data_IF_187488482381
#
_entry.id   IF_187488482381
#
_cell.length_a   1.000
_cell.length_b   1.000
_cell.length_c   1.000
_cell.angle_alpha   90.00
_cell.angle_beta   90.00
_cell.angle_gamma   90.00
#
_symmetry.space_group_name_H-M   'P 1'
#
loop_
_entity.id
_entity.type
_entity.pdbx_description
1 polymer ?
#
# COMPACT_ATOMS: atom_id res chain seq x y z
N UNK A 1 25.89 6.51 23.52
CA UNK A 1 24.80 5.20 23.47
C UNK A 1 23.60 5.48 22.45
N UNK A 2 23.20 7.26 22.30
CA UNK A 2 22.02 7.55 21.57
C UNK A 2 22.68 7.91 20.19
N UNK A 3 23.66 7.92 19.66
CA UNK A 3 24.32 8.50 18.26
C UNK A 3 23.99 7.15 17.43
N UNK A 4 24.13 6.22 17.68
CA UNK A 4 24.11 4.79 17.11
C UNK A 4 22.32 4.92 16.12
N UNK A 5 21.59 5.80 16.80
CA UNK A 5 20.59 5.03 16.88
C UNK A 5 19.56 6.24 16.04
N UNK A 6 19.98 7.08 16.00
CA UNK A 6 19.23 8.52 14.83
C UNK A 6 19.58 8.31 13.65
N UNK A 7 20.79 7.81 12.84
CA UNK A 7 20.72 7.40 11.78
C UNK A 7 19.82 6.23 11.16
N UNK A 8 19.57 5.30 12.00
CA UNK A 8 18.87 4.05 11.74
C UNK A 8 17.26 4.29 11.41
N UNK A 9 16.49 5.29 12.71
CA UNK A 9 15.28 6.21 12.44
C UNK A 9 15.23 7.08 11.29
N UNK A 10 16.35 7.82 10.78
CA UNK A 10 16.21 8.78 9.85
C UNK A 10 16.47 7.95 8.70
N UNK A 11 17.11 6.60 8.43
CA UNK A 11 16.79 5.69 7.38
C UNK A 11 15.07 4.87 7.15
N UNK A 12 14.42 4.75 8.63
CA UNK A 12 13.52 4.32 8.32
C UNK A 12 12.20 5.19 7.77
N UNK A 13 12.59 6.46 8.47
CA UNK A 13 11.57 7.67 8.16
C UNK A 13 11.61 8.12 6.77
N UNK A 14 12.46 7.68 5.95
CA UNK A 14 13.11 7.82 4.52
C UNK A 14 12.29 6.79 3.75
N UNK A 15 12.58 5.85 4.16
CA UNK A 15 11.87 4.67 3.74
C UNK A 15 10.35 4.69 3.81
N UNK A 16 10.00 4.82 4.96
CA UNK A 16 8.24 4.89 5.54
C UNK A 16 7.43 6.04 4.76
N UNK A 17 8.19 7.01 3.95
CA UNK A 17 8.16 8.36 3.11
C UNK A 17 7.93 7.72 1.69
N UNK A 18 8.62 6.74 1.39
CA UNK A 18 8.34 6.46 0.12
C UNK A 18 7.90 5.47 0.04
N UNK A 19 7.18 4.92 0.79
CA UNK A 19 6.34 3.72 0.54
C UNK A 19 4.95 4.37 0.72
N UNK A 20 4.73 5.13 1.55
CA UNK A 20 3.31 6.08 1.44
C UNK A 20 3.25 6.56 -0.02
N UNK A 21 3.94 7.08 -0.24
CA UNK A 21 4.03 8.01 -1.82
C UNK A 21 3.62 6.99 -2.51
N UNK A 22 4.10 5.70 -2.55
CA UNK A 22 3.97 4.97 -4.03
C UNK A 22 2.32 4.23 -3.46
N UNK A 23 2.15 4.43 -1.95
CA UNK A 23 0.47 3.53 -2.26
C UNK A 23 -0.22 5.33 -2.48
N UNK A 24 0.30 5.92 -2.07
CA UNK A 24 -0.90 7.57 -2.93
C UNK A 24 -1.13 7.34 -4.35
N UNK A 25 0.52 7.29 -4.52
CA UNK A 25 0.43 7.00 -6.20
C UNK A 25 -0.31 6.45 -6.84
N UNK A 26 -0.10 5.07 -6.32
CA UNK A 26 -1.30 3.90 -6.79
C UNK A 26 -2.75 4.13 -6.49
N UNK A 27 -2.84 4.85 -5.41
CA UNK A 27 -4.81 4.77 -4.98
C UNK A 27 -4.98 5.81 -5.71
N UNK A 28 -4.09 7.48 -6.32
CA UNK A 28 -5.02 8.00 -6.98
C UNK A 28 -4.95 7.23 -8.87
N UNK A 29 -4.02 6.67 -8.89
CA UNK A 29 -4.31 5.41 -10.16
C UNK A 29 -4.82 4.61 -10.14
N UNK A 30 -6.09 3.88 -9.45
CA UNK A 30 -6.48 2.84 -9.15
C UNK A 30 -7.69 3.83 -9.17
N UNK A 31 -7.97 4.94 -7.99
CA UNK A 31 -9.55 5.88 -7.92
C UNK A 31 -9.40 6.40 -9.34
N UNK A 32 -8.80 6.16 -10.58
CA UNK A 32 -9.79 6.62 -11.61
C UNK A 32 -9.87 5.69 -12.57
N UNK A 33 -9.88 4.19 -11.91
CA UNK A 33 -9.84 2.81 -12.83
C UNK A 33 -10.72 2.19 -12.02
N UNK A 34 -11.48 2.51 -10.91
CA UNK A 34 -12.26 2.02 -9.84
C UNK A 34 -13.24 1.18 -10.31
N UNK A 35 -14.36 1.82 -11.61
CA UNK A 35 -15.38 1.35 -12.04
C UNK A 35 -14.90 -0.25 -12.95
N UNK A 36 -13.93 -0.36 -13.35
CA UNK A 36 -12.96 -1.54 -14.02
C UNK A 36 -13.17 -2.50 -13.30
N UNK A 37 -12.15 -2.28 -11.87
CA UNK A 37 -12.35 -2.65 -10.49
C UNK A 37 -13.25 -3.57 -10.32
N UNK A 38 -14.20 -2.55 -9.96
CA UNK A 38 -15.62 -3.17 -9.26
C UNK A 38 -16.43 -4.24 -10.36
N UNK A 39 -16.40 -3.97 -11.61
CA UNK A 39 -17.17 -4.63 -12.35
C UNK A 39 -16.37 -6.27 -12.41
N UNK A 40 -15.28 -6.19 -12.43
CA UNK A 40 -14.22 -7.74 -12.02
C UNK A 40 -14.78 -8.37 -10.83
N UNK A 41 -14.58 -7.48 -9.55
CA UNK A 41 -15.40 -7.89 -8.29
C UNK A 41 -16.67 -8.76 -8.57
N UNK A 42 -17.50 -7.34 -9.17
CA UNK A 42 -18.92 -7.76 -9.76
C UNK A 42 -18.95 -9.21 -10.32
N UNK A 43 -18.54 -9.62 -11.70
CA UNK A 43 -18.54 -10.73 -12.31
C UNK A 43 -18.19 -11.78 -11.84
N UNK A 44 -17.14 -11.70 -10.65
CA UNK A 44 -17.51 -12.76 -9.46
C UNK A 44 -18.48 -13.60 -8.59
N UNK A 45 -19.30 -12.35 -8.47
CA UNK A 45 -20.29 -12.74 -7.50
C UNK A 45 -21.92 -12.52 -7.66
N UNK A 46 -22.59 -13.85 -7.72
CA UNK A 46 -23.64 -14.52 -8.41
C UNK A 46 -24.78 -13.88 -8.07
N UNK A 47 -24.72 -13.30 -6.82
CA UNK A 47 -25.35 -12.36 -5.61
C UNK A 47 -26.32 -11.05 -6.13
N UNK A 48 -27.40 -10.66 -6.15
CA UNK A 48 -27.86 -9.11 -6.27
C UNK A 48 -27.17 -8.29 -4.97
N UNK A 49 -26.40 -6.92 -5.48
CA UNK A 49 -26.60 -6.28 -4.92
C UNK A 49 -27.04 -5.21 -4.50
N UNK A 50 -27.87 -5.21 -3.54
CA UNK A 50 -28.54 -4.29 -2.93
C UNK A 50 -28.02 -2.81 -2.49
N UNK A 51 -28.13 -1.54 -3.02
CA UNK A 51 -27.56 -0.71 -2.49
C UNK A 51 -28.45 0.14 -1.39
N UNK A 52 -27.89 -0.23 0.15
CA UNK A 52 -28.86 0.51 0.79
C UNK A 52 -29.14 1.70 1.01
N UNK A 53 -27.77 2.52 0.55
CA UNK A 53 -27.67 4.59 1.04
C UNK A 53 -26.89 4.62 -0.01
N UNK A 54 -27.33 6.22 -0.79
CA UNK A 54 -26.47 6.65 -1.76
C UNK A 54 -25.07 6.77 -1.69
N UNK A 55 -25.09 7.14 -0.01
CA UNK A 55 -23.52 7.03 0.21
C UNK A 55 -22.26 5.81 -0.03
N UNK A 56 -23.25 4.19 -0.14
CA UNK A 56 -22.50 3.22 0.27
C UNK A 56 -21.68 3.01 -1.33
N UNK A 57 -21.78 3.75 -2.68
CA UNK A 57 -21.61 3.38 -3.73
C UNK A 57 -20.20 4.35 -3.81
N UNK A 58 -20.10 5.20 -3.18
CA UNK A 58 -18.92 6.38 -3.05
C UNK A 58 -17.79 5.47 -2.06
N UNK A 59 -18.33 4.68 -0.82
CA UNK A 59 -17.45 4.07 -0.11
C UNK A 59 -17.10 2.97 -0.68
N UNK A 60 -17.97 1.81 -0.95
CA UNK A 60 -17.24 0.82 -2.12
C UNK A 60 -16.73 1.53 -3.08
N UNK A 61 -16.69 2.54 -3.88
CA UNK A 61 -15.32 3.10 -4.80
C UNK A 61 -13.95 3.07 -3.84
N UNK A 62 -13.78 3.74 -2.93
CA UNK A 62 -13.07 3.93 -2.14
C UNK A 62 -12.20 2.92 -1.34
N UNK A 63 -12.94 1.98 -1.07
CA UNK A 63 -12.28 0.93 -0.40
C UNK A 63 -11.69 -0.16 -1.63
N UNK A 64 -12.29 -0.35 -2.58
CA UNK A 64 -12.10 -1.08 -4.16
C UNK A 64 -10.91 -0.40 -4.09
N UNK A 65 -10.69 0.90 -4.51
CA UNK A 65 -9.63 1.56 -5.21
C UNK A 65 -8.39 1.53 -4.16
N UNK A 66 -8.72 1.57 -2.79
CA UNK A 66 -8.02 1.48 -1.61
C UNK A 66 -6.93 0.23 -1.63
N UNK A 67 -8.18 -1.15 -1.95
CA UNK A 67 -7.44 -2.56 -1.67
C UNK A 67 -6.84 -2.99 -2.95
N UNK A 68 -6.82 -1.82 -4.01
CA UNK A 68 -6.41 -2.53 -4.96
C UNK A 68 -5.26 -1.79 -5.19
N UNK A 69 -4.78 -0.50 -4.94
CA UNK A 69 -3.16 0.25 -4.96
C UNK A 69 -2.80 -0.74 -3.94
N UNK A 70 -2.75 -0.83 -2.39
CA UNK A 70 -2.26 -2.09 -1.64
C UNK A 70 -1.81 -2.70 -2.35
N UNK A 71 -2.47 -4.03 -3.65
CA UNK A 71 -2.17 -4.98 -3.74
C UNK A 71 -1.02 -4.70 -5.05
N UNK A 72 -1.37 -3.77 -5.94
CA UNK A 72 -0.05 -3.02 -6.74
C UNK A 72 0.68 -2.34 -6.13
N UNK A 73 1.18 -1.71 -5.05
CA UNK A 73 1.32 -1.50 -4.20
C UNK A 73 2.71 -2.26 -3.30
N UNK A 74 2.24 -3.61 -3.45
CA UNK A 74 2.63 -4.28 -2.69
C UNK A 74 4.12 -5.05 -2.87
N UNK A 75 4.61 -4.80 -4.17
CA UNK A 75 5.82 -5.45 -4.39
C UNK A 75 6.94 -4.22 -4.21
N UNK A 76 6.28 -3.24 -4.38
CA UNK A 76 7.40 -1.78 -3.83
C UNK A 76 7.63 -1.99 -2.55
N UNK A 77 6.09 -1.97 -1.51
CA UNK A 77 6.40 -2.12 -0.49
C UNK A 77 7.16 -3.17 0.57
N UNK A 78 7.35 -4.25 -0.29
CA UNK A 78 8.23 -5.40 -0.11
C UNK A 78 10.02 -5.12 -0.27
N UNK A 79 9.77 -4.63 -1.60
CA UNK A 79 11.75 -4.21 -1.54
C UNK A 79 11.87 -3.51 -0.60
N UNK A 80 11.00 -2.23 -0.35
CA UNK A 80 11.11 -1.62 0.62
C UNK A 80 11.77 -1.89 2.12
N UNK A 81 10.96 -2.62 2.64
CA UNK A 81 11.02 -3.21 3.76
C UNK A 81 12.31 -4.14 3.57
N UNK A 82 12.16 -4.97 2.49
CA UNK A 82 13.51 -6.00 2.55
C UNK A 82 14.79 -5.36 2.79
N UNK A 83 14.97 -4.10 2.18
CA UNK A 83 16.33 -3.40 2.01
C UNK A 83 16.49 -2.12 3.15
N UNK A 84 15.01 -2.17 4.24
CA UNK A 84 15.23 -1.52 5.42
C UNK A 84 15.67 -3.10 6.31
N UNK A 85 15.00 -4.08 6.34
CA UNK A 85 15.80 -5.03 7.02
C UNK A 85 17.27 -5.67 7.16
N UNK A 86 17.91 -5.80 5.84
CA UNK A 86 18.84 -6.10 5.14
C UNK A 86 19.83 -5.64 5.98
N UNK A 87 20.24 -4.21 6.14
CA UNK A 87 20.96 -3.71 6.82
C UNK A 87 21.20 -4.10 8.59
N UNK A 88 20.03 -4.35 9.21
CA UNK A 88 19.94 -4.73 10.72
C UNK A 88 20.72 -6.52 10.53
N UNK A 89 20.30 -7.06 9.52
CA UNK A 89 20.60 -8.66 9.68
C UNK A 89 22.16 -8.56 9.21
N UNK A 90 22.90 -7.60 8.36
CA UNK A 90 24.25 -7.58 7.31
C UNK A 90 25.38 -6.65 8.66
N UNK A 91 24.47 -6.56 9.89
CA UNK A 91 25.47 -6.11 10.85
C UNK A 91 26.37 -7.00 11.68
N UNK A 92 26.19 -8.30 11.58
CA UNK A 92 27.37 -9.39 12.13
C UNK A 92 28.35 -9.46 11.03
N UNK A 93 28.61 -9.18 10.01
CA UNK A 93 29.21 -9.44 9.30
C UNK A 93 30.42 -8.12 8.75
N UNK A 94 30.08 -7.25 9.35
CA UNK A 94 31.45 -5.77 9.52
C UNK A 94 32.21 -6.61 10.30
N UNK A 95 33.56 -6.98 11.13
CA UNK A 95 34.62 -7.47 11.16
C UNK A 95 35.74 -6.07 10.73
#
# INVERSE_FOLDING_TARGET
MFEDLKPHLQELRKRLMVSVGTILVAFLGCFHFWKNIFEFVKNSYKGTLIQLSPIEGVMVAVKISFSAAIVISMPIIFWQLWLFIAPGLYKNEKK
#
